data_IF_375826493711
#
_entry.id   IF_375826493711
#
_cell.length_a   1.000
_cell.length_b   1.000
_cell.length_c   1.000
_cell.angle_alpha   90.00
_cell.angle_beta   90.00
_cell.angle_gamma   90.00
#
_symmetry.space_group_name_H-M   'P 1'
#
loop_
_entity.id
_entity.type
_entity.pdbx_description
1 polymer ?
#
# COMPACT_ATOMS: atom_id res chain seq x y z
N UNK A 1 -21.20 -24.73 -2.26
CA UNK A 1 -20.33 -23.97 -3.01
C UNK A 1 -19.08 -24.10 -2.00
N UNK A 2 -17.94 -24.37 -2.75
CA UNK A 2 -16.75 -24.27 -2.00
C UNK A 2 -15.97 -22.66 -2.01
N UNK A 3 -16.23 -21.99 -0.34
CA UNK A 3 -15.34 -21.09 -0.16
C UNK A 3 -14.24 -20.77 -1.11
N UNK A 4 -14.25 -19.24 -1.68
CA UNK A 4 -13.07 -18.92 -1.84
C UNK A 4 -12.04 -18.06 -0.64
N UNK A 5 -11.12 -18.61 -1.25
CA UNK A 5 -10.09 -18.43 -0.18
C UNK A 5 -8.52 -17.77 -0.73
N UNK A 6 -8.34 -16.67 -0.10
CA UNK A 6 -7.19 -16.11 -1.40
C UNK A 6 -6.27 -15.58 0.11
N UNK A 7 -4.76 -15.37 -0.23
CA UNK A 7 -3.91 -15.16 0.90
C UNK A 7 -3.18 -13.48 0.61
N UNK A 8 -3.49 -12.45 0.79
CA UNK A 8 -2.27 -11.15 -0.12
C UNK A 8 -1.42 -11.14 1.29
N UNK A 9 -0.57 -10.13 0.49
CA UNK A 9 0.74 -9.92 1.03
C UNK A 9 0.72 -8.40 0.86
N UNK A 10 0.53 -7.75 1.50
CA UNK A 10 0.77 -6.49 1.10
C UNK A 10 2.29 -5.72 1.80
N UNK A 11 2.92 -5.18 0.89
CA UNK A 11 3.74 -4.42 0.93
C UNK A 11 4.22 -3.33 0.31
N UNK A 12 4.27 -2.30 1.13
CA UNK A 12 4.79 -0.38 0.81
C UNK A 12 6.37 -0.78 0.58
N UNK A 13 6.31 0.26 -1.06
CA UNK A 13 7.42 0.33 -1.57
C UNK A 13 8.83 0.71 -0.94
N UNK A 14 9.63 0.17 -1.54
CA UNK A 14 11.04 0.84 -0.57
C UNK A 14 11.49 1.86 -0.57
N UNK A 15 12.14 2.19 0.48
CA UNK A 15 12.95 3.94 0.34
C UNK A 15 13.13 4.29 -0.39
N UNK A 16 12.43 5.79 -0.84
CA UNK A 16 13.16 6.41 -1.75
C UNK A 16 13.93 7.89 -1.60
N UNK A 17 14.51 8.14 -2.07
CA UNK A 17 15.37 9.57 -2.22
C UNK A 17 14.18 10.62 -1.66
N UNK A 18 13.17 10.94 -2.30
CA UNK A 18 12.53 11.41 -1.82
C UNK A 18 12.03 11.40 -0.57
N UNK A 19 11.75 9.97 0.21
CA UNK A 19 11.55 9.56 2.03
C UNK A 19 12.35 9.90 2.73
N UNK A 20 13.60 10.46 2.19
CA UNK A 20 15.06 10.50 2.53
C UNK A 20 14.83 11.96 3.09
N UNK A 21 14.54 12.73 2.20
CA UNK A 21 14.30 14.54 1.89
C UNK A 21 13.29 14.83 2.74
N UNK A 22 12.18 14.11 3.32
CA UNK A 22 10.84 14.11 3.80
C UNK A 22 10.44 15.01 2.99
N UNK A 23 9.91 14.71 1.19
CA UNK A 23 9.27 15.19 0.68
C UNK A 23 7.69 13.94 0.18
N UNK A 24 7.16 14.95 0.47
CA UNK A 24 5.58 14.35 -0.23
C UNK A 24 5.50 13.66 -1.38
N UNK A 25 5.24 12.43 -1.93
CA UNK A 25 5.52 11.97 -3.26
C UNK A 25 4.29 12.02 -3.89
N UNK A 26 3.49 11.23 -3.62
CA UNK A 26 2.03 10.70 -4.42
C UNK A 26 2.19 10.51 -5.36
N UNK A 27 1.92 11.06 -6.11
CA UNK A 27 1.76 10.65 -8.03
C UNK A 27 3.41 10.42 -8.64
N UNK A 28 4.17 11.61 -8.22
CA UNK A 28 5.38 12.00 -7.95
C UNK A 28 6.08 10.55 -7.62
N UNK A 29 7.29 10.61 -8.28
CA UNK A 29 8.24 9.63 -8.30
C UNK A 29 9.52 9.91 -7.73
N UNK A 30 9.90 9.32 -7.22
CA UNK A 30 12.09 9.19 -7.14
C UNK A 30 12.24 7.86 -6.82
N UNK A 31 13.52 7.55 -7.12
CA UNK A 31 13.86 6.33 -7.27
C UNK A 31 14.39 5.80 -5.65
N UNK A 32 14.24 4.59 -5.51
CA UNK A 32 14.72 3.36 -4.46
C UNK A 32 16.08 4.19 -4.33
N UNK A 33 16.48 3.85 -2.87
CA UNK A 33 18.07 4.04 -2.39
C UNK A 33 18.31 2.68 -1.83
N UNK A 34 19.45 2.65 -1.65
CA UNK A 34 20.36 1.31 -1.13
C UNK A 34 19.65 0.56 -0.26
N UNK A 35 19.28 1.27 0.62
CA UNK A 35 18.61 1.00 1.81
C UNK A 35 17.31 0.02 1.43
N UNK A 36 16.68 1.17 0.54
CA UNK A 36 15.08 0.58 -0.13
C UNK A 36 15.19 -0.70 -0.76
N UNK A 37 16.21 -0.43 -1.60
CA UNK A 37 16.37 -1.65 -2.43
C UNK A 37 16.74 -3.09 -1.89
N UNK A 38 17.73 -3.23 -0.44
CA UNK A 38 18.30 -3.65 0.61
C UNK A 38 16.73 -4.43 1.07
N UNK A 39 15.96 -3.18 1.83
CA UNK A 39 14.90 -3.95 2.30
C UNK A 39 13.84 -4.80 1.38
N UNK A 40 14.06 -4.00 0.01
CA UNK A 40 13.19 -5.16 -0.91
C UNK A 40 13.34 -6.41 -1.13
N UNK A 41 14.45 -6.53 -0.76
CA UNK A 41 15.45 -7.68 -0.86
C UNK A 41 15.07 -8.97 0.10
N UNK A 42 15.43 -8.60 1.44
CA UNK A 42 15.28 -8.99 2.62
C UNK A 42 13.68 -9.62 2.97
N UNK A 43 12.92 -8.81 2.47
CA UNK A 43 11.76 -8.99 2.27
C UNK A 43 11.52 -10.14 1.00
N UNK A 44 12.20 -10.77 -0.22
CA UNK A 44 12.15 -11.57 -1.32
C UNK A 44 12.62 -12.50 -0.36
N UNK A 45 13.56 -12.87 0.39
CA UNK A 45 14.35 -13.74 1.36
C UNK A 45 13.11 -14.14 2.58
N UNK A 46 12.23 -13.66 3.37
CA UNK A 46 12.00 -13.29 4.27
C UNK A 46 10.08 -14.41 3.43
N UNK A 47 10.10 -14.00 2.55
CA UNK A 47 8.63 -14.16 1.42
C UNK A 47 9.47 -15.53 0.81
N UNK A 48 10.64 -16.11 0.41
CA UNK A 48 10.90 -16.95 -0.17
C UNK A 48 10.44 -18.32 -0.26
N UNK A 49 9.57 -18.86 0.95
CA UNK A 49 8.96 -20.00 0.92
C UNK A 49 7.87 -19.73 0.30
N UNK A 50 6.79 -18.47 0.10
CA UNK A 50 5.61 -18.40 -0.10
C UNK A 50 5.48 -19.02 -1.74
N UNK A 51 4.85 -19.68 -2.62
CA UNK A 51 4.19 -20.07 -3.37
C UNK A 51 3.37 -18.89 -3.91
N UNK A 52 4.39 -17.70 -4.99
CA UNK A 52 2.68 -17.04 -5.01
C UNK A 52 2.64 -17.15 -6.52
N UNK A 53 1.21 -17.43 -6.73
CA UNK A 53 0.61 -17.37 -8.13
C UNK A 53 0.65 -16.16 -8.65
N UNK A 54 0.70 -14.32 -8.35
CA UNK A 54 1.13 -13.46 -8.68
C UNK A 54 1.08 -12.82 -7.84
N UNK A 55 1.90 -11.52 -8.98
CA UNK A 55 2.31 -10.58 -8.16
C UNK A 55 1.62 -9.21 -8.74
N UNK A 56 1.44 -8.06 -7.77
CA UNK A 56 0.23 -7.22 -8.33
C UNK A 56 1.29 -5.88 -8.01
N UNK A 57 1.74 -4.63 -8.56
CA UNK A 57 1.87 -3.38 -8.03
C UNK A 57 1.04 -2.39 -8.75
N UNK A 58 1.46 -0.78 -8.44
CA UNK A 58 1.17 0.15 -8.45
C UNK A 58 2.37 -0.05 -9.90
N UNK A 59 1.34 1.53 -10.82
CA UNK A 59 2.43 1.63 -12.14
C UNK A 59 3.35 2.70 -11.51
N UNK A 60 3.51 3.32 -10.30
CA UNK A 60 4.26 4.02 -9.74
C UNK A 60 5.83 3.06 -9.78
N UNK A 61 7.14 3.63 -10.66
CA UNK A 61 8.23 3.11 -10.68
C UNK A 61 8.92 2.34 -9.33
N UNK A 62 8.70 3.13 -8.56
CA UNK A 62 9.65 3.16 -7.17
C UNK A 62 8.78 1.28 -6.58
N UNK A 63 7.16 1.25 -7.23
CA UNK A 63 6.54 0.36 -6.82
C UNK A 63 6.74 -1.31 -7.12
N UNK A 64 7.28 -0.66 -8.41
CA UNK A 64 7.25 -1.78 -9.85
C UNK A 64 9.31 -2.44 -9.41
N UNK A 65 9.73 -1.49 -9.08
CA UNK A 65 11.21 -1.82 -8.69
C UNK A 65 11.18 -2.67 -7.39
N UNK A 66 10.60 -2.03 -6.37
CA UNK A 66 10.07 -2.93 -5.05
C UNK A 66 9.55 -4.00 -5.07
N UNK A 67 8.75 -4.72 -6.14
CA UNK A 67 8.00 -5.76 -6.63
C UNK A 67 8.80 -6.59 -7.12
N UNK A 68 9.84 -6.08 -8.33
CA UNK A 68 11.07 -6.77 -8.68
C UNK A 68 12.24 -7.49 -7.95
N UNK A 69 12.67 -6.72 -7.11
CA UNK A 69 13.93 -6.70 -5.65
C UNK A 69 13.14 -7.91 -4.92
N UNK A 70 11.69 -7.66 -4.76
CA UNK A 70 10.93 -8.65 -3.94
C UNK A 70 11.15 -10.21 -5.02
N UNK A 71 10.79 -10.06 -5.75
CA UNK A 71 10.67 -11.65 -7.03
C UNK A 71 12.13 -11.81 -7.35
N UNK A 72 13.11 -11.20 -7.47
CA UNK A 72 13.85 -11.70 -7.77
C UNK A 72 13.95 -12.65 -9.20
N UNK A 73 14.70 -13.52 -8.89
CA UNK A 73 14.73 -15.16 -10.27
C UNK A 73 13.48 -15.34 -9.96
N UNK A 74 12.38 -15.75 -9.73
CA UNK A 74 11.46 -16.44 -9.08
C UNK A 74 10.41 -16.33 -10.28
N UNK A 75 9.86 -17.15 -10.85
CA UNK A 75 8.76 -17.32 -12.02
C UNK A 75 7.49 -16.79 -11.86
N UNK A 76 7.32 -15.56 -11.14
CA UNK A 76 6.23 -14.92 -10.67
C UNK A 76 5.64 -13.90 -11.56
N UNK A 77 4.94 -14.25 -12.10
CA UNK A 77 3.99 -12.96 -13.12
C UNK A 77 3.91 -11.68 -12.32
N UNK A 78 4.55 -10.86 -12.83
CA UNK A 78 4.29 -9.33 -12.34
C UNK A 78 3.13 -8.79 -13.10
N UNK A 79 2.19 -8.00 -12.70
CA UNK A 79 0.99 -7.25 -13.06
C UNK A 79 0.83 -6.23 -12.21
N UNK A 80 0.53 -4.91 -13.23
CA UNK A 80 0.82 -3.55 -12.99
C UNK A 80 -1.12 -3.17 -12.82
N UNK A 81 -1.60 -2.70 -11.66
CA UNK A 81 -2.18 -1.50 -11.52
C UNK A 81 -3.00 -0.59 -10.91
N UNK A 82 -3.24 0.48 -11.86
CA UNK A 82 -3.63 2.00 -11.47
C UNK A 82 -4.09 2.10 -10.06
N UNK A 83 -5.33 1.14 -9.89
CA UNK A 83 -6.13 1.47 -8.32
C UNK A 83 -5.00 1.42 -7.47
N UNK A 84 -3.76 0.58 -7.59
CA UNK A 84 -2.78 0.08 -6.15
C UNK A 84 -1.66 1.54 -6.49
N UNK A 85 -2.04 2.83 -7.20
CA UNK A 85 -1.38 3.91 -6.98
C UNK A 85 -1.04 4.56 -5.58
N UNK A 86 -0.17 5.13 -5.12
CA UNK A 86 -0.29 6.12 -4.25
C UNK A 86 -1.37 7.33 -4.10
N UNK A 87 -2.19 7.44 -3.23
CA UNK A 87 -3.00 9.06 -3.25
C UNK A 87 -2.36 10.41 -4.18
N UNK A 88 -3.22 10.69 -4.70
CA UNK A 88 -2.57 11.70 -5.56
C UNK A 88 -2.74 12.79 -4.55
N UNK A 89 -1.61 13.82 -4.77
CA UNK A 89 -1.43 15.10 -3.40
C UNK A 89 -1.76 16.52 -4.08
N UNK A 90 -1.88 15.83 -5.87
CA UNK A 90 -1.64 17.43 -6.68
C UNK A 90 -0.81 18.38 -6.26
N UNK A 91 -0.90 20.12 -6.08
CA UNK A 91 0.35 20.67 -6.03
C UNK A 91 1.13 20.39 -4.42
N UNK A 92 0.71 19.66 -3.84
CA UNK A 92 1.59 19.48 -2.79
C UNK A 92 2.48 18.18 -2.92
N UNK A 93 2.44 17.62 -4.03
CA UNK A 93 3.97 16.75 -4.27
C UNK A 93 5.30 17.43 -4.57
N UNK A 94 6.43 16.73 -3.94
CA UNK A 94 7.48 17.49 -4.38
C UNK A 94 8.21 18.59 -2.96
N UNK A 95 6.45 19.08 -2.05
CA UNK A 95 7.13 20.08 -0.72
C UNK A 95 7.46 18.84 0.24
N UNK A 96 8.12 19.75 1.05
CA UNK A 96 8.33 19.38 2.32
C UNK A 96 7.64 19.53 3.17
N UNK A 97 7.10 17.82 4.04
CA UNK A 97 5.97 17.36 4.59
C UNK A 97 6.29 18.31 5.43
N UNK A 98 7.19 19.00 5.84
CA UNK A 98 7.34 19.40 7.47
C UNK A 98 6.41 21.31 7.12
N UNK A 99 6.75 21.94 6.05
CA UNK A 99 6.04 23.19 5.43
C UNK A 99 4.78 22.30 5.35
N UNK A 100 4.42 21.84 5.06
CA UNK A 100 2.82 21.06 4.92
C UNK A 100 2.01 20.67 5.91
N UNK A 101 2.72 20.52 7.25
CA UNK A 101 2.45 20.13 8.66
C UNK A 101 1.32 21.18 9.38
N UNK A 102 2.11 22.76 8.39
CA UNK A 102 1.30 23.96 9.12
C UNK A 102 0.10 24.19 8.70
N UNK A 103 -0.23 23.42 7.40
CA UNK A 103 -1.19 23.83 6.48
C UNK A 103 -2.99 23.60 7.47
N UNK A 104 -3.63 24.27 7.12
CA UNK A 104 -5.03 23.39 7.70
C UNK A 104 -5.36 22.36 7.53
N UNK A 105 -5.60 22.16 6.31
CA UNK A 105 -6.48 20.80 4.90
C UNK A 105 -5.12 19.85 4.89
N UNK A 106 -3.59 19.93 5.56
CA UNK A 106 -2.94 19.14 5.50
C UNK A 106 -3.02 18.68 7.53
N UNK A 107 -3.32 18.78 8.05
CA UNK A 107 -3.81 18.50 8.94
C UNK A 107 -5.30 17.87 8.98
N UNK A 108 -6.13 18.39 8.42
CA UNK A 108 -7.21 17.65 8.13
C UNK A 108 -6.73 16.24 7.45
N UNK A 109 -6.44 16.00 6.06
CA UNK A 109 -5.65 14.78 5.69
C UNK A 109 -4.98 13.82 7.32
N UNK A 110 -4.25 14.51 8.07
CA UNK A 110 -3.73 13.05 8.59
C UNK A 110 -4.52 12.81 10.08
N UNK A 111 -5.08 13.94 10.62
CA UNK A 111 -5.94 14.36 11.80
C UNK A 111 -7.30 13.53 11.87
N UNK A 112 -8.01 14.21 10.68
CA UNK A 112 -9.50 14.45 10.29
C UNK A 112 -10.10 13.96 9.03
N UNK A 113 -9.87 12.54 8.68
CA UNK A 113 -9.68 12.38 7.17
C UNK A 113 -11.39 12.52 6.81
N UNK A 114 -12.44 12.64 7.21
CA UNK A 114 -13.85 13.14 7.25
C UNK A 114 -13.55 14.66 6.17
N UNK A 115 -13.03 15.54 7.06
CA UNK A 115 -13.15 17.07 6.60
C UNK A 115 -11.86 17.05 5.49
N UNK A 116 -11.11 16.43 5.11
CA UNK A 116 -10.24 16.26 4.13
C UNK A 116 -10.77 16.26 2.86
N UNK A 117 -10.94 17.15 1.86
CA UNK A 117 -11.59 17.36 0.54
C UNK A 117 -10.82 17.74 -0.51
N UNK A 118 -9.65 17.75 -0.36
CA UNK A 118 -8.51 18.31 -1.02
C UNK A 118 -8.21 19.50 -1.99
N UNK A 119 -9.03 20.66 -1.96
CA UNK A 119 -9.54 21.40 -2.12
C UNK A 119 -8.36 22.46 -2.47
N UNK A 120 -7.23 22.42 -1.90
CA UNK A 120 -6.50 23.22 -1.71
C UNK A 120 -5.29 22.77 -2.49
N UNK A 121 -5.22 21.31 -2.68
CA UNK A 121 -4.02 20.80 -3.63
C UNK A 121 -4.42 20.07 -4.54
N UNK A 122 -5.61 20.13 -5.35
CA UNK A 122 -6.21 19.44 -6.23
C UNK A 122 -5.96 18.31 -6.62
N UNK A 123 -5.61 17.38 -5.41
CA UNK A 123 -5.16 15.79 -5.37
C UNK A 123 -6.49 15.16 -5.06
N UNK A 124 -6.50 13.86 -4.64
CA UNK A 124 -7.58 13.09 -4.55
C UNK A 124 -7.98 12.88 -2.63
N UNK A 125 -9.05 12.62 -2.94
CA UNK A 125 -9.86 12.70 -1.75
C UNK A 125 -9.82 10.86 -1.31
N UNK A 126 -9.87 10.71 0.24
CA UNK A 126 -10.14 9.33 0.97
C UNK A 126 -11.18 8.55 0.25
N UNK A 127 -12.26 9.21 -0.04
CA UNK A 127 -13.14 8.35 -0.53
C UNK A 127 -13.18 8.06 -2.34
N UNK A 128 -12.47 8.90 -3.23
CA UNK A 128 -11.90 8.23 -4.66
C UNK A 128 -10.62 7.39 -4.46
N UNK A 129 -9.75 7.59 -3.40
CA UNK A 129 -8.99 6.83 -3.40
C UNK A 129 -9.33 5.23 -2.40
N UNK A 130 -10.53 5.07 -2.01
CA UNK A 130 -11.04 4.12 -1.24
C UNK A 130 -11.81 2.93 -2.36
N UNK A 131 -12.42 4.27 -3.59
CA UNK A 131 -13.39 3.04 -4.56
C UNK A 131 -12.32 2.62 -5.24
N UNK A 132 -11.64 3.03 -5.82
CA UNK A 132 -10.43 2.88 -6.89
C UNK A 132 -9.44 1.60 -6.29
N UNK A 133 -8.83 1.84 -4.77
CA UNK A 133 -8.15 0.29 -4.15
C UNK A 133 -8.99 -0.57 -4.15
N UNK A 134 -10.32 -0.31 -3.57
CA UNK A 134 -10.66 -1.87 -3.74
C UNK A 134 -11.84 -2.32 -4.77
N UNK A 135 -12.01 -1.40 -5.77
CA UNK A 135 -11.79 -2.17 -7.12
C UNK A 135 -10.95 -2.99 -7.36
N UNK A 136 -9.52 -2.49 -7.27
CA UNK A 136 -8.32 -2.94 -7.75
C UNK A 136 -8.47 -4.71 -6.62
N UNK A 137 -8.37 -4.43 -5.53
CA UNK A 137 -8.64 -5.41 -4.85
C UNK A 137 -9.93 -6.78 -5.12
N UNK A 138 -10.77 -6.11 -5.82
CA UNK A 138 -11.95 -6.78 -5.99
C UNK A 138 -11.08 -7.35 -7.16
N UNK A 139 -10.62 -6.74 -8.27
CA UNK A 139 -11.09 -7.21 -10.12
C UNK A 139 -9.33 -8.44 -9.39
N UNK A 140 -8.54 -8.61 -8.29
CA UNK A 140 -7.52 -9.50 -7.96
C UNK A 140 -7.98 -10.83 -7.62
N UNK A 141 -9.12 -10.41 -6.92
CA UNK A 141 -10.02 -11.41 -6.24
C UNK A 141 -10.76 -12.17 -7.48
N UNK A 142 -11.15 -11.32 -8.55
CA UNK A 142 -12.25 -12.28 -9.34
C UNK A 142 -11.18 -13.17 -10.04
N UNK A 143 -10.16 -12.66 -10.67
CA UNK A 143 -9.29 -13.26 -11.62
C UNK A 143 -8.28 -15.03 -11.15
N UNK A 144 -8.31 -14.84 -9.46
CA UNK A 144 -7.56 -15.88 -9.05
C UNK A 144 -8.32 -16.77 -8.66
N UNK A 145 -8.10 -17.95 -8.54
CA UNK A 145 -8.53 -18.94 -8.08
C UNK A 145 -8.15 -19.39 -6.45
N UNK A 146 -9.38 -20.17 -5.54
CA UNK A 146 -9.12 -20.53 -3.74
C UNK A 146 -7.22 -20.97 -3.99
N UNK A 147 -7.59 -20.76 -2.82
CA UNK A 147 -5.87 -20.96 -2.39
C UNK A 147 -4.63 -20.48 -3.16
N UNK A 148 -4.68 -19.21 -3.21
CA UNK A 148 -3.89 -18.48 -4.35
C UNK A 148 -2.77 -17.58 -3.35
N UNK A 149 -1.82 -17.38 -3.16
CA UNK A 149 -1.01 -16.25 -2.52
C UNK A 149 -0.92 -15.44 -3.47
N UNK A 150 -1.52 -14.44 -3.23
CA UNK A 150 -1.02 -12.61 -3.85
C UNK A 150 -0.24 -12.06 -3.37
N UNK A 151 1.04 -11.26 -3.94
CA UNK A 151 1.83 -10.03 -3.85
C UNK A 151 1.21 -9.30 -3.78
N UNK A 152 1.26 -8.13 -3.16
CA UNK A 152 0.77 -6.87 -3.58
C UNK A 152 1.96 -5.61 -3.14
N UNK A 153 2.25 -4.52 -3.94
CA UNK A 153 3.39 -3.61 -3.84
C UNK A 153 2.83 -2.82 -4.34
N UNK A 154 2.52 -1.77 -3.10
CA UNK A 154 1.60 -0.26 -2.88
C UNK A 154 2.51 0.96 -2.29
N UNK A 155 1.47 1.57 -1.83
CA UNK A 155 1.89 3.21 -0.85
C UNK A 155 1.51 3.09 0.61
N UNK A 156 2.36 3.78 1.11
CA UNK A 156 1.66 4.59 2.22
C UNK A 156 0.27 4.59 2.72
N UNK A 157 -0.08 5.84 2.14
CA UNK A 157 -1.60 6.16 2.13
C UNK A 157 -2.60 5.46 1.74
N UNK A 158 -2.80 4.69 0.44
CA UNK A 158 -3.38 3.34 -0.13
C UNK A 158 -3.46 2.31 0.89
N UNK A 159 -2.18 1.94 1.19
CA UNK A 159 -1.97 0.45 2.14
C UNK A 159 -2.64 0.95 3.17
N UNK A 160 -2.46 1.84 4.05
CA UNK A 160 -3.03 2.11 5.17
C UNK A 160 -4.84 2.37 5.64
N UNK A 161 -4.97 3.07 4.42
CA UNK A 161 -7.07 3.09 3.84
C UNK A 161 -6.90 1.77 4.08
N UNK A 162 -6.15 0.71 3.01
CA UNK A 162 -6.89 -0.35 2.42
C UNK A 162 -7.30 -1.16 3.42
N UNK A 163 -6.19 -1.64 4.46
CA UNK A 163 -6.35 -2.58 5.41
C UNK A 163 -6.95 -1.68 6.63
N UNK A 164 -6.75 -0.36 6.50
CA UNK A 164 -8.34 -0.42 7.67
C UNK A 164 -9.52 -0.24 7.46
N UNK A 165 -9.98 -0.22 6.22
CA UNK A 165 -11.07 -0.92 5.56
C UNK A 165 -11.45 -2.22 5.80
N UNK A 166 -10.27 -3.12 5.56
CA UNK A 166 -10.12 -4.39 5.65
C UNK A 166 -10.48 -5.06 6.72
N UNK A 167 -10.14 -3.85 7.92
CA UNK A 167 -10.22 -4.41 9.29
C UNK A 167 -11.60 -4.08 9.94
N UNK A 168 -12.45 -3.22 9.21
CA UNK A 168 -13.47 -2.87 9.65
C UNK A 168 -13.85 -1.38 9.92
N UNK A 169 -12.97 -0.28 9.79
CA UNK A 169 -13.07 0.84 9.62
C UNK A 169 -13.54 1.87 8.70
N UNK A 170 -13.65 2.57 9.04
CA UNK A 170 -15.17 3.41 8.34
C UNK A 170 -13.90 4.81 7.44
N UNK A 171 -14.79 5.32 6.35
CA UNK A 171 -13.35 6.84 5.68
C UNK A 171 -13.87 7.34 6.79
N UNK A 172 -14.69 7.71 7.94
CA UNK A 172 -14.78 8.75 8.53
C UNK A 172 -13.78 8.07 10.35
N UNK A 173 -13.19 7.44 10.15
CA UNK A 173 -12.63 6.61 11.61
C UNK A 173 -11.19 5.97 11.25
N UNK A 174 -11.07 5.54 9.71
CA UNK A 174 -9.52 4.40 9.09
C UNK A 174 -8.44 5.53 9.77
N UNK A 175 -8.43 6.79 10.59
CA UNK A 175 -7.13 7.12 11.08
C UNK A 175 -7.11 7.22 12.69
N UNK A 176 -7.99 6.54 13.10
CA UNK A 176 -8.04 6.92 14.78
C UNK A 176 -7.48 5.32 15.27
N UNK A 177 -7.01 6.02 16.45
CA UNK A 177 -6.09 4.89 17.29
C UNK A 177 -6.56 3.62 17.30
N UNK A 178 -6.28 2.78 17.09
CA UNK A 178 -5.90 0.99 17.13
C UNK A 178 -7.16 0.49 15.43
N UNK A 179 -7.51 1.21 14.82
CA UNK A 179 -7.99 1.24 13.69
C UNK A 179 -7.22 1.18 12.04
N UNK A 180 -5.78 1.92 12.67
CA UNK A 180 -5.07 2.30 11.57
C UNK A 180 -3.61 1.91 11.95
N UNK A 181 -2.77 1.41 11.38
CA UNK A 181 -1.21 1.54 11.31
C UNK A 181 -0.16 2.54 10.26
N UNK A 182 0.57 3.35 10.88
CA UNK A 182 1.59 3.78 9.85
C UNK A 182 2.34 2.91 9.18
N UNK A 183 2.80 2.69 7.76
CA UNK A 183 3.48 1.04 7.13
C UNK A 183 4.46 2.26 7.16
N UNK A 184 5.49 0.94 7.46
CA UNK A 184 7.23 1.60 7.12
C UNK A 184 7.63 0.96 5.98
N UNK A 185 8.34 1.23 5.04
CA UNK A 185 9.07 0.89 3.79
C UNK A 185 9.06 -0.67 3.84
N UNK A 186 8.76 -1.30 3.10
CA UNK A 186 9.08 -2.77 2.74
C UNK A 186 8.47 -3.66 3.86
N UNK A 187 7.34 -3.12 4.93
CA UNK A 187 6.88 -3.97 5.75
C UNK A 187 6.03 -4.89 4.99
N UNK A 188 5.72 -6.29 6.06
CA UNK A 188 5.02 -6.94 5.68
C UNK A 188 3.11 -7.05 6.20
N UNK A 189 2.07 -6.55 5.39
CA UNK A 189 0.57 -7.30 6.11
C UNK A 189 0.26 -8.29 5.56
N UNK A 190 -0.31 -9.46 6.02
CA UNK A 190 -0.86 -10.39 5.64
C UNK A 190 -2.44 -10.08 5.68
N UNK A 191 -3.28 -10.37 5.31
CA UNK A 191 -4.58 -10.45 4.64
C UNK A 191 -5.22 -11.93 4.25
N UNK A 192 -5.81 -12.60 4.82
CA UNK A 192 -6.57 -13.65 4.15
C UNK A 192 -8.13 -13.08 3.75
N UNK A 193 -8.41 -12.97 2.76
CA UNK A 193 -10.06 -12.91 2.21
C UNK A 193 -10.46 -14.41 1.95
N UNK A 194 -11.87 -14.62 2.50
CA UNK A 194 -12.52 -15.63 2.24
C UNK A 194 -13.97 -14.99 1.98
N UNK A 195 -14.97 -15.63 1.02
CA UNK A 195 -15.90 -15.12 0.56
C UNK A 195 -16.84 -15.55 1.25
N UNK A 196 -17.42 -15.95 2.43
CA UNK A 196 -18.05 -16.04 3.36
C UNK A 196 -17.71 -15.35 4.70
N UNK A 197 -16.38 -15.16 5.06
CA UNK A 197 -16.41 -14.64 6.33
C UNK A 197 -15.47 -13.09 6.19
N UNK A 198 -15.41 -13.18 4.65
CA UNK A 198 -14.83 -11.79 4.54
C UNK A 198 -13.24 -11.35 4.72
N UNK A 199 -12.69 -10.73 4.95
CA UNK A 199 -11.62 -10.11 5.36
C UNK A 199 -10.64 -10.41 6.70
N UNK A 200 -9.76 -10.70 7.21
CA UNK A 200 -8.81 -11.32 8.05
C UNK A 200 -7.59 -10.74 7.80
N UNK A 201 -7.48 -9.84 9.30
CA UNK A 201 -5.97 -9.46 9.10
C UNK A 201 -4.86 -10.56 10.10
N UNK A 202 -4.22 -11.14 9.52
CA UNK A 202 -3.21 -11.82 9.94
C UNK A 202 -2.02 -10.98 10.80
N UNK A 203 -1.61 -10.04 10.04
CA UNK A 203 -0.46 -9.34 10.49
C UNK A 203 -0.56 -8.15 9.85
N UNK A 204 -0.41 -7.00 10.51
CA UNK A 204 0.01 -5.84 10.19
C UNK A 204 1.62 -4.95 10.27
N UNK A 205 2.36 -4.25 9.28
CA UNK A 205 3.10 -3.54 9.59
C UNK A 205 4.43 -4.43 9.70
N UNK A 206 4.69 -5.69 9.87
CA UNK A 206 5.86 -6.25 10.02
C UNK A 206 7.03 -6.02 9.64
N UNK A 207 8.10 -6.03 10.52
CA UNK A 207 9.04 -5.06 9.64
C UNK A 207 10.67 -6.22 10.47
N UNK A 208 10.15 -7.32 11.01
CA UNK A 208 11.05 -7.98 11.51
C UNK A 208 12.34 -8.86 10.32
N UNK A 209 12.30 -8.98 9.34
CA UNK A 209 12.65 -9.25 8.41
C UNK A 209 13.81 -7.88 8.14
N UNK A 210 13.90 -7.08 8.69
CA UNK A 210 14.45 -5.56 8.04
C UNK A 210 15.48 -5.19 9.38
N UNK A 211 15.43 -6.12 10.49
CA UNK A 211 16.83 -6.13 11.27
C UNK A 211 17.91 -7.07 10.76
#
# INVERSE_FOLDING_TARGET
>A
MISKQLTFYFIRHGRTQWNEQGLLQGSGNSPLTEQGIAGAQKTGVALQQIEFTAAYSSILQRAIDTASHIIGQRPIPLFLHCGLNEQSFGSWEGMQIADLRKLTEFKQLTNDPAAYKALSNGGETFEQLAVRAMAALYDIIKVHQSGANILVVSHGHTLRLLLSLLGGATLENHRDEGKSVSLLNTSISIVKCDSESGFHIEQLNNVAHLQ
#
